data_IF_365017955506
#
_entry.id   IF_365017955506
#
_cell.length_a   1.000
_cell.length_b   1.000
_cell.length_c   1.000
_cell.angle_alpha   90.00
_cell.angle_beta   90.00
_cell.angle_gamma   90.00
#
_symmetry.space_group_name_H-M   'P 1'
#
loop_
_entity.id
_entity.type
_entity.pdbx_description
1 polymer ?
#
# COMPACT_ATOMS: atom_id res chain seq x y z
N UNK A 1 9.08 15.40 -46.27
CA UNK A 1 10.56 15.19 -45.23
C UNK A 1 10.82 15.91 -44.27
N UNK A 2 10.20 16.27 -43.07
CA UNK A 2 10.49 16.93 -41.93
C UNK A 2 12.39 16.55 -41.66
N UNK A 3 13.15 17.19 -41.50
CA UNK A 3 14.54 17.33 -40.59
C UNK A 3 14.65 17.03 -39.29
N UNK A 4 14.44 15.97 -38.75
CA UNK A 4 14.63 16.10 -37.13
C UNK A 4 15.63 16.90 -36.61
N UNK A 5 15.92 17.84 -35.99
CA UNK A 5 17.06 18.72 -35.63
C UNK A 5 17.31 17.97 -34.77
N UNK A 6 18.34 17.67 -34.30
CA UNK A 6 19.03 17.13 -33.39
C UNK A 6 19.47 18.30 -32.47
N UNK A 7 19.19 18.98 -31.12
CA UNK A 7 19.57 19.65 -29.98
C UNK A 7 20.62 18.88 -29.17
N UNK A 8 21.75 19.88 -29.77
CA UNK A 8 23.07 19.25 -28.86
C UNK A 8 22.93 20.43 -27.56
N UNK A 9 22.48 19.77 -26.34
CA UNK A 9 22.33 20.64 -25.33
C UNK A 9 23.83 20.18 -24.33
N UNK A 10 24.88 21.48 -23.91
CA UNK A 10 26.01 21.45 -23.96
C UNK A 10 25.89 21.16 -22.43
N UNK A 11 26.82 20.07 -21.51
CA UNK A 11 27.08 19.23 -20.66
C UNK A 11 27.16 20.92 -19.22
N UNK A 12 25.88 21.41 -18.80
CA UNK A 12 26.40 21.88 -17.46
C UNK A 12 27.38 21.27 -16.50
N UNK A 13 28.51 21.82 -16.27
CA UNK A 13 29.46 21.45 -15.38
C UNK A 13 29.27 22.49 -14.04
N UNK A 14 28.86 22.03 -12.73
CA UNK A 14 29.09 22.48 -11.51
C UNK A 14 27.72 23.53 -11.34
N UNK A 15 26.57 23.17 -11.59
CA UNK A 15 25.36 23.99 -10.71
C UNK A 15 25.41 23.32 -9.35
N UNK A 16 25.99 24.59 -8.83
CA UNK A 16 25.36 24.58 -7.29
C UNK A 16 23.69 24.42 -7.20
N UNK A 17 23.85 23.15 -6.11
CA UNK A 17 22.37 23.04 -5.98
C UNK A 17 21.86 23.98 -4.52
N UNK A 18 21.01 24.83 -4.66
CA UNK A 18 20.34 25.62 -3.65
C UNK A 18 19.05 25.55 -3.72
N UNK A 19 18.99 24.44 -3.30
CA UNK A 19 17.53 24.17 -2.99
C UNK A 19 16.45 24.99 -2.10
N UNK A 20 15.27 25.49 -2.61
CA UNK A 20 14.21 26.38 -1.40
C UNK A 20 13.46 25.50 -0.34
N UNK A 21 13.42 25.82 0.29
CA UNK A 21 12.44 25.15 1.34
C UNK A 21 11.56 23.76 0.88
N UNK A 22 10.59 24.35 0.39
CA UNK A 22 10.13 23.48 -0.52
C UNK A 22 10.56 22.37 -0.87
N UNK A 23 11.25 22.50 -1.66
CA UNK A 23 12.58 21.69 -2.17
C UNK A 23 12.59 20.52 -1.37
N UNK A 24 13.43 21.09 -0.51
CA UNK A 24 14.18 20.14 0.17
C UNK A 24 12.97 19.46 1.30
N UNK A 25 11.87 20.26 1.36
CA UNK A 25 10.58 19.32 1.85
C UNK A 25 10.28 18.07 0.89
N UNK A 26 9.88 18.33 -0.18
CA UNK A 26 9.32 17.09 -1.62
C UNK A 26 10.69 16.39 -1.59
N UNK A 27 11.90 16.73 -1.25
CA UNK A 27 13.09 15.78 -1.36
C UNK A 27 12.57 14.70 -0.07
N UNK A 28 12.22 14.79 1.02
CA UNK A 28 12.06 14.71 2.56
C UNK A 28 10.70 13.76 1.85
N UNK A 29 10.26 13.95 1.52
CA UNK A 29 8.66 13.47 1.40
C UNK A 29 9.27 11.98 0.27
N UNK A 30 9.73 12.19 -1.17
CA UNK A 30 10.24 11.27 -1.39
C UNK A 30 11.33 10.10 -1.22
N UNK A 31 12.29 10.70 -0.37
CA UNK A 31 12.66 9.66 0.59
C UNK A 31 12.56 9.04 1.59
N UNK A 32 11.56 9.13 2.34
CA UNK A 32 10.90 8.28 3.30
C UNK A 32 10.16 7.53 2.14
N UNK A 33 8.93 7.76 1.69
CA UNK A 33 8.00 7.05 1.08
C UNK A 33 9.20 6.12 0.13
N UNK A 34 9.74 6.52 -0.88
CA UNK A 34 10.90 5.66 -1.75
C UNK A 34 11.57 4.65 -0.60
N UNK A 35 11.41 4.67 1.03
CA UNK A 35 12.51 3.91 1.72
C UNK A 35 11.30 2.95 2.20
N UNK A 36 10.06 3.44 2.31
CA UNK A 36 8.92 2.72 2.28
C UNK A 36 8.58 1.34 1.13
N UNK A 37 8.25 2.35 0.14
CA UNK A 37 8.31 1.30 -1.24
C UNK A 37 9.40 0.54 -1.36
N UNK A 38 10.58 0.23 -1.16
CA UNK A 38 11.40 -0.52 -1.37
C UNK A 38 11.04 -1.82 -0.18
N UNK A 39 10.80 -1.50 0.88
CA UNK A 39 10.95 -2.82 1.86
C UNK A 39 9.46 -3.29 1.84
N UNK A 40 8.57 -2.63 1.32
CA UNK A 40 7.40 -3.41 1.02
C UNK A 40 6.80 -3.69 -0.69
N UNK A 41 7.92 -3.83 -1.61
CA UNK A 41 7.93 -3.38 -2.75
C UNK A 41 6.71 -5.35 -3.23
N UNK A 42 7.00 -6.15 -2.87
CA UNK A 42 5.97 -7.07 -3.52
C UNK A 42 4.72 -7.14 -2.91
N UNK A 43 4.05 -5.96 -2.17
CA UNK A 43 2.65 -5.69 -1.58
C UNK A 43 2.41 -4.96 -2.71
N UNK A 44 3.17 -3.64 -3.23
CA UNK A 44 3.19 -2.54 -4.32
C UNK A 44 3.26 -3.48 -5.46
N UNK A 45 3.90 -3.94 -6.05
CA UNK A 45 3.40 -4.83 -7.56
C UNK A 45 2.07 -5.39 -7.06
N UNK A 46 1.71 -6.36 -6.58
CA UNK A 46 0.47 -7.15 -6.42
C UNK A 46 -0.80 -6.25 -6.40
N UNK A 47 -0.86 -5.00 -5.77
CA UNK A 47 -1.54 -4.03 -5.00
C UNK A 47 -2.07 -3.07 -6.37
N UNK A 48 -0.68 -2.57 -7.27
CA UNK A 48 -0.62 -2.00 -8.20
C UNK A 48 -0.61 -2.92 -9.29
N UNK A 49 -1.39 -3.53 -9.59
CA UNK A 49 -0.83 -4.33 -10.78
C UNK A 49 -2.36 -3.77 -12.08
N UNK A 50 -1.74 -3.62 -12.75
CA UNK A 50 -2.43 -3.13 -14.31
C UNK A 50 -2.93 -1.57 -14.55
N UNK A 51 -2.01 -0.43 -13.14
CA UNK A 51 -2.59 0.45 -12.56
C UNK A 51 -1.69 1.47 -13.39
N UNK A 52 -2.67 1.90 -14.42
CA UNK A 52 -1.71 3.22 -15.13
C UNK A 52 -0.56 3.12 -16.29
N UNK A 53 0.31 3.84 -17.10
CA UNK A 53 1.54 3.79 -17.87
C UNK A 53 2.28 3.85 -16.90
N UNK A 54 2.73 3.09 -16.31
CA UNK A 54 4.15 3.14 -15.57
C UNK A 54 4.35 1.89 -14.80
N UNK A 55 5.87 2.18 -13.78
CA UNK A 55 5.57 0.97 -12.76
C UNK A 55 4.84 0.87 -11.89
N UNK A 56 4.34 -0.24 -10.95
CA UNK A 56 3.58 -0.22 -9.66
C UNK A 56 4.42 0.46 -9.04
N UNK A 57 5.64 0.59 -8.81
CA UNK A 57 6.51 1.55 -7.71
C UNK A 57 6.02 3.33 -7.72
N UNK A 58 6.00 3.24 -8.86
CA UNK A 58 5.40 4.76 -9.38
C UNK A 58 4.62 5.32 -9.26
N UNK A 59 3.24 4.15 -9.33
CA UNK A 59 1.86 4.83 -9.23
C UNK A 59 1.12 4.47 -7.37
N UNK A 60 2.22 3.40 -6.53
CA UNK A 60 2.12 3.65 -5.10
C UNK A 60 2.97 5.27 -4.83
N UNK A 61 4.02 6.03 -5.36
CA UNK A 61 4.64 6.97 -5.00
C UNK A 61 3.86 8.20 -5.17
N UNK A 62 3.08 8.26 -6.44
CA UNK A 62 1.94 8.97 -6.82
C UNK A 62 0.78 9.26 -5.66
N UNK A 63 0.04 8.01 -5.68
CA UNK A 63 -0.84 7.50 -4.68
C UNK A 63 -0.96 7.76 -3.13
N UNK A 64 0.49 7.44 -2.61
CA UNK A 64 0.57 8.07 -1.23
C UNK A 64 1.63 9.29 -0.90
N UNK A 65 2.26 9.78 -1.77
CA UNK A 65 2.74 11.91 -1.93
C UNK A 65 1.93 12.23 -0.83
N UNK A 66 0.72 12.52 -0.80
CA UNK A 66 -0.20 13.06 -0.04
C UNK A 66 0.18 12.56 1.69
N UNK A 67 0.22 11.42 1.68
CA UNK A 67 0.48 11.04 3.11
C UNK A 67 1.93 11.21 3.84
N UNK A 68 2.23 11.13 3.12
CA UNK A 68 3.70 11.90 3.62
C UNK A 68 4.01 13.91 4.36
N UNK A 69 3.95 13.62 5.38
CA UNK A 69 4.45 15.14 5.97
C UNK A 69 5.52 15.35 6.21
N UNK A 70 6.28 16.95 6.25
CA UNK A 70 7.39 17.12 6.90
C UNK A 70 6.65 18.30 7.21
N UNK A 71 7.55 18.49 8.84
CA UNK A 71 7.29 19.67 9.87
C UNK A 71 8.42 21.21 9.56
N UNK A 72 8.34 22.09 10.16
CA UNK A 72 9.08 23.24 10.10
C UNK A 72 10.77 23.00 10.21
N UNK A 73 10.78 21.73 11.37
CA UNK A 73 12.25 21.17 11.26
C UNK A 73 12.44 20.39 10.57
N UNK A 74 11.54 20.05 9.42
CA UNK A 74 12.25 19.61 8.18
C UNK A 74 11.94 17.89 8.59
N UNK A 75 11.51 17.55 9.67
CA UNK A 75 11.14 15.95 10.27
C UNK A 75 10.01 15.95 9.34
N UNK A 76 10.08 14.57 8.80
CA UNK A 76 9.13 13.89 7.81
C UNK A 76 8.23 12.69 8.62
N UNK A 77 7.45 12.50 8.58
CA UNK A 77 6.53 11.65 8.85
C UNK A 77 5.33 10.78 7.87
N UNK A 78 5.04 9.73 8.21
CA UNK A 78 4.25 8.77 7.01
C UNK A 78 3.02 8.35 8.17
N UNK A 79 1.65 9.09 7.13
CA UNK A 79 0.50 8.73 7.92
C UNK A 79 0.04 7.43 7.77
N UNK A 80 0.30 6.40 8.20
CA UNK A 80 0.20 4.72 8.01
C UNK A 80 -1.26 4.50 7.40
N UNK A 81 -2.50 5.03 8.41
CA UNK A 81 -3.58 5.06 8.05
C UNK A 81 -4.26 5.52 6.50
N UNK A 82 -3.62 6.10 6.31
CA UNK A 82 -4.17 6.98 4.89
C UNK A 82 -3.21 6.05 4.02
N UNK A 83 -2.57 5.40 3.89
CA UNK A 83 -1.79 4.31 3.38
C UNK A 83 -2.50 3.57 2.16
N UNK A 84 -2.05 4.21 0.63
CA UNK A 84 -2.84 2.98 -0.02
C UNK A 84 -2.04 1.93 0.14
N UNK A 85 -2.04 0.42 0.22
CA UNK A 85 -1.33 -0.42 -0.82
C UNK A 85 -1.49 -0.89 -1.75
N UNK A 86 -2.93 -1.00 -2.38
CA UNK A 86 -3.33 -1.03 -3.12
C UNK A 86 -4.19 -0.20 -4.12
N UNK A 87 -4.53 -0.11 -5.22
CA UNK A 87 -5.33 1.03 -6.37
C UNK A 87 -5.86 0.33 -7.43
N UNK A 88 -6.99 0.71 -7.56
CA UNK A 88 -7.61 -0.29 -8.84
C UNK A 88 -9.33 -0.04 -8.81
N UNK A 89 -9.80 -0.60 -9.74
CA UNK A 89 -11.38 -0.84 -10.19
C UNK A 89 -12.24 -1.71 -9.50
N UNK A 90 -11.94 -2.86 -8.96
CA UNK A 90 -12.40 -3.84 -7.99
C UNK A 90 -13.03 -3.35 -6.81
N UNK A 91 -14.42 -3.77 -6.67
CA UNK A 91 -15.11 -2.94 -5.15
C UNK A 91 -14.30 -3.47 -4.16
N UNK A 92 -13.68 -2.68 -2.90
CA UNK A 92 -13.28 -3.37 -1.84
C UNK A 92 -13.89 -4.29 -0.87
N UNK A 93 -13.12 -5.77 -0.41
CA UNK A 93 -13.70 -6.51 -0.01
C UNK A 93 -14.28 -6.33 1.42
N UNK A 94 -14.93 -6.88 1.79
CA UNK A 94 -15.86 -6.68 3.79
C UNK A 94 -14.93 -7.83 4.06
N UNK A 95 -14.21 -6.98 5.04
CA UNK A 95 -13.28 -8.06 5.75
C UNK A 95 -13.19 -6.92 7.42
N UNK A 96 -13.34 -7.73 8.69
CA UNK A 96 -13.40 -7.53 10.05
C UNK A 96 -11.76 -7.56 9.99
N UNK A 97 -11.17 -7.13 11.48
CA UNK A 97 -9.94 -7.69 11.85
C UNK A 97 -9.80 -7.43 13.56
N UNK A 98 -9.65 -8.51 14.40
CA UNK A 98 -9.63 -8.65 15.83
C UNK A 98 -8.40 -9.09 16.21
N UNK A 99 -7.69 -8.45 17.40
CA UNK A 99 -6.23 -8.88 17.68
C UNK A 99 -6.49 -9.69 19.55
N UNK A 100 -6.55 -11.05 19.79
CA UNK A 100 -5.94 -11.22 20.83
C UNK A 100 -5.25 -12.20 21.08
N UNK A 101 -5.33 -12.37 22.60
CA UNK A 101 -4.01 -13.33 23.28
C UNK A 101 -3.08 -12.81 23.50
N UNK A 102 -2.06 -13.98 24.35
CA UNK A 102 -0.81 -13.69 24.11
C UNK A 102 -0.10 -15.26 23.91
N UNK A 103 0.63 -15.44 22.83
CA UNK A 103 0.89 -14.37 22.14
C UNK A 103 -0.21 -13.63 20.91
N UNK A 104 -0.07 -12.71 20.59
CA UNK A 104 -1.14 -11.93 19.83
C UNK A 104 -1.60 -12.63 18.87
N UNK A 105 -2.95 -12.99 18.65
CA UNK A 105 -3.22 -13.43 16.94
C UNK A 105 -4.20 -12.50 16.40
N UNK A 106 -4.11 -11.91 15.17
CA UNK A 106 -4.88 -11.20 14.13
C UNK A 106 -6.26 -12.81 13.82
N UNK A 107 -7.37 -12.52 13.41
CA UNK A 107 -8.23 -12.71 13.27
C UNK A 107 -8.52 -11.91 12.65
N UNK A 108 -8.67 -12.44 10.87
CA UNK A 108 -9.58 -11.81 9.52
C UNK A 108 -11.29 -12.53 9.54
N UNK A 109 -12.09 -11.67 9.60
CA UNK A 109 -13.36 -12.20 9.95
C UNK A 109 -13.82 -11.83 8.37
N UNK A 110 -14.44 -12.45 7.15
CA UNK A 110 -14.81 -12.10 5.87
C UNK A 110 -16.00 -12.87 5.87
N UNK A 111 -16.86 -11.60 5.16
CA UNK A 111 -18.43 -11.72 4.77
C UNK A 111 -18.07 -12.33 3.58
N UNK A 112 -18.91 -12.97 3.06
CA UNK A 112 -19.00 -13.57 1.49
C UNK A 112 -20.10 -12.52 0.93
N UNK A 113 -19.67 -12.11 -0.41
CA UNK A 113 -20.20 -10.98 -1.29
C UNK A 113 -20.45 -11.67 -2.57
N UNK A 114 -22.02 -11.18 -2.59
CA UNK A 114 -22.39 -11.53 -4.72
C UNK A 114 -21.63 -10.77 -5.41
N UNK A 115 -21.52 -11.17 -6.77
CA UNK A 115 -21.04 -11.17 -8.16
C UNK A 115 -21.25 -9.55 -8.23
N UNK A 116 -20.50 -8.84 -9.26
CA UNK A 116 -21.46 -7.60 -10.06
C UNK A 116 -20.23 -7.13 -10.87
N UNK A 117 -20.65 -7.51 -12.59
CA UNK A 117 -20.24 -7.22 -13.79
C UNK A 117 -19.16 -6.29 -13.78
N UNK A 118 -18.29 -7.02 -13.68
CA UNK A 118 -16.89 -5.52 -13.58
C UNK A 118 -16.38 -5.08 -12.63
N UNK A 119 -16.68 -5.09 -10.92
CA UNK A 119 -16.43 -4.50 -10.03
C UNK A 119 -16.14 -5.80 -8.87
N UNK A 120 -16.96 -6.80 -9.12
CA UNK A 120 -16.75 -8.02 -8.21
C UNK A 120 -17.00 -9.50 -8.79
N UNK A 121 -16.03 -9.94 -8.44
CA UNK A 121 -16.24 -11.62 -8.89
C UNK A 121 -16.15 -12.46 -7.48
N UNK A 122 -16.97 -13.77 -7.96
CA UNK A 122 -16.83 -14.43 -6.57
C UNK A 122 -15.83 -15.46 -6.27
N UNK A 123 -14.92 -15.67 -7.07
CA UNK A 123 -13.32 -16.03 -7.37
C UNK A 123 -12.30 -14.74 -7.33
N UNK A 124 -12.45 -13.80 -7.26
CA UNK A 124 -12.12 -12.64 -6.93
C UNK A 124 -10.91 -13.24 -5.32
N UNK A 125 -9.45 -13.22 -5.46
CA UNK A 125 -8.71 -13.40 -4.47
C UNK A 125 -8.57 -12.32 -3.28
N UNK A 126 -8.75 -12.78 -2.29
CA UNK A 126 -8.56 -11.12 -0.67
C UNK A 126 -7.14 -11.43 -0.03
N UNK A 127 -6.82 -10.53 0.07
CA UNK A 127 -5.71 -10.37 0.95
C UNK A 127 -6.18 -9.27 1.93
N UNK A 128 -5.46 -9.98 2.73
CA UNK A 128 -5.07 -8.66 4.62
C UNK A 128 -3.78 -8.88 4.34
N UNK A 129 -3.12 -7.74 4.99
CA UNK A 129 -1.73 -7.34 5.17
C UNK A 129 -1.42 -6.59 6.37
N UNK A 130 -0.84 -7.63 7.15
CA UNK A 130 -0.16 -6.77 8.55
C UNK A 130 0.96 -5.98 8.08
N UNK A 131 1.29 -4.53 8.65
CA UNK A 131 2.46 -4.18 8.41
C UNK A 131 2.80 -3.47 10.13
N UNK A 132 3.82 -3.83 10.28
CA UNK A 132 4.67 -3.14 11.66
C UNK A 132 5.33 -1.69 10.93
N UNK A 133 4.77 -1.15 11.78
CA UNK A 133 5.25 0.64 11.13
C UNK A 133 6.84 1.07 11.36
N UNK A 134 7.04 0.56 12.80
CA UNK A 134 8.40 0.99 12.82
C UNK A 134 9.63 0.65 12.35
N UNK A 135 9.47 -1.21 11.86
CA UNK A 135 10.24 -1.78 11.47
C UNK A 135 9.83 -1.89 9.88
N UNK A 136 8.87 -1.20 9.62
CA UNK A 136 8.48 -1.45 8.34
C UNK A 136 8.68 -2.16 7.39
N UNK A 137 8.10 -3.36 8.13
CA UNK A 137 7.47 -4.96 7.58
C UNK A 137 6.54 -4.91 7.16
N UNK A 138 6.21 -6.25 6.49
CA UNK A 138 4.74 -6.22 5.98
C UNK A 138 5.00 -8.19 5.81
N UNK A 139 3.71 -8.05 6.03
CA UNK A 139 2.99 -10.03 5.84
C UNK A 139 1.89 -9.78 5.09
N UNK A 140 1.71 -10.63 3.97
CA UNK A 140 0.59 -10.88 3.23
C UNK A 140 0.25 -12.03 3.70
N UNK A 141 -1.48 -11.77 3.65
CA UNK A 141 -2.01 -13.13 4.41
C UNK A 141 -3.15 -13.30 2.99
N UNK A 142 -3.28 -14.20 2.88
CA UNK A 142 -4.65 -14.90 1.87
C UNK A 142 -5.73 -15.26 2.55
N UNK A 143 -6.64 -14.30 2.52
CA UNK A 143 -7.96 -15.20 3.09
C UNK A 143 -8.71 -15.77 2.19
N UNK A 144 -10.43 -15.97 2.10
CA UNK A 144 -11.05 -16.47 1.51
C UNK A 144 -11.39 -15.91 -0.10
N UNK A 145 -11.75 -16.69 -0.87
CA UNK A 145 -12.15 -15.68 -2.37
C UNK A 145 -13.13 -15.22 -1.72
N UNK A 146 -13.60 -14.28 -2.55
CA UNK A 146 -14.72 -12.96 -2.18
C UNK A 146 -16.20 -13.58 -2.17
N UNK A 147 -16.43 -14.78 -2.68
CA UNK A 147 -18.03 -15.01 -2.67
C UNK A 147 -17.53 -16.49 -1.42
N UNK A 148 -16.59 -16.46 -0.91
CA UNK A 148 -16.83 -17.46 -0.07
C UNK A 148 -16.40 -16.72 1.62
N UNK A 149 -17.30 -16.53 2.48
CA UNK A 149 -17.32 -16.09 3.97
C UNK A 149 -16.38 -17.50 4.79
N UNK A 150 -15.79 -16.63 5.79
CA UNK A 150 -14.88 -17.78 6.83
C UNK A 150 -13.65 -16.50 7.57
N UNK A 151 -12.76 -17.45 8.49
CA UNK A 151 -11.87 -16.76 9.18
C UNK A 151 -10.62 -17.06 9.01
N UNK A 152 -9.70 -16.47 9.43
CA UNK A 152 -8.15 -16.60 8.66
C UNK A 152 -7.63 -16.08 10.24
N UNK A 153 -6.48 -16.76 10.85
CA UNK A 153 -5.85 -16.70 11.90
C UNK A 153 -4.56 -16.41 11.57
N UNK A 154 -4.06 -15.09 11.81
CA UNK A 154 -2.49 -15.14 11.97
C UNK A 154 -1.60 -14.74 12.79
N UNK A 155 -0.62 -15.75 13.62
CA UNK A 155 0.51 -14.94 14.88
C UNK A 155 0.53 -14.21 14.37
N UNK A 156 1.11 -12.93 14.95
CA UNK A 156 2.07 -11.97 15.01
C UNK A 156 3.50 -12.79 15.20
N UNK A 157 4.44 -12.43 14.16
CA UNK A 157 5.94 -12.22 14.39
C UNK A 157 6.27 -11.82 16.31
N UNK A 158 6.90 -12.67 16.25
CA UNK A 158 7.80 -12.51 17.76
C UNK A 158 8.11 -10.91 18.07
N UNK A 159 8.82 -10.71 16.66
CA UNK A 159 9.80 -9.73 16.70
C UNK A 159 8.74 -8.30 16.34
N UNK A 160 7.45 -8.27 16.36
CA UNK A 160 7.20 -7.46 15.83
C UNK A 160 6.23 -6.49 17.24
N UNK A 161 6.30 -5.63 17.16
CA UNK A 161 5.43 -4.70 18.32
C UNK A 161 3.81 -4.63 17.68
N UNK A 162 2.69 -5.28 18.35
CA UNK A 162 1.40 -4.78 18.20
C UNK A 162 1.25 -3.54 17.93
N UNK A 163 1.79 -2.98 19.00
CA UNK A 163 1.00 -1.09 19.19
C UNK A 163 1.27 -0.57 18.13
N UNK A 164 2.07 -1.36 17.41
CA UNK A 164 2.99 -0.58 15.97
C UNK A 164 2.35 -1.10 14.39
N UNK A 165 1.22 -1.90 14.57
CA UNK A 165 0.54 -2.98 13.68
C UNK A 165 -0.66 -2.16 12.95
N UNK A 166 -0.31 -1.69 11.96
CA UNK A 166 -1.52 -1.45 10.89
C UNK A 166 -2.03 -2.71 10.28
N UNK A 167 -2.91 -2.73 9.92
CA UNK A 167 -4.43 -3.98 8.88
C UNK A 167 -4.59 -3.32 7.91
N UNK A 168 -4.74 -3.71 6.56
CA UNK A 168 -4.68 -3.54 5.57
C UNK A 168 -6.30 -4.59 5.01
N UNK A 169 -6.67 -4.73 3.94
CA UNK A 169 -7.37 -5.15 2.91
C UNK A 169 -7.48 -4.89 1.64
N UNK A 170 -6.90 -5.98 1.08
CA UNK A 170 -7.49 -5.56 -0.96
C UNK A 170 -8.12 -6.46 -1.46
N UNK A 171 -8.52 -6.79 -2.89
CA UNK A 171 -9.12 -7.87 -3.55
C UNK A 171 -8.10 -7.93 -4.84
N UNK A 172 -8.08 -8.51 -5.38
CA UNK A 172 -7.12 -9.01 -6.52
C UNK A 172 -8.05 -9.97 -7.62
N UNK A 173 -8.30 -9.50 -8.97
CA UNK A 173 -8.90 -10.56 -9.95
C UNK A 173 -8.31 -11.88 -9.48
N UNK A 174 -9.09 -13.27 -10.51
CA UNK A 174 -8.83 -14.22 -10.41
C UNK A 174 -7.56 -14.20 -11.46
N UNK A 175 -7.55 -13.22 -12.30
CA UNK A 175 -5.79 -13.58 -13.39
C UNK A 175 -5.11 -12.50 -12.54
N UNK A 176 -5.35 -11.79 -11.91
CA UNK A 176 -4.05 -10.67 -11.27
C UNK A 176 -3.88 -9.46 -12.06
N UNK A 177 -4.85 -9.02 -12.65
CA UNK A 177 -4.63 -7.64 -14.04
C UNK A 177 -5.65 -6.58 -13.31
N UNK A 178 -6.93 -6.69 -11.89
CA UNK A 178 -7.39 -5.73 -11.52
C UNK A 178 -7.03 -5.84 -10.00
N UNK A 179 -7.40 -4.90 -9.20
CA UNK A 179 -7.04 -4.80 -8.13
C UNK A 179 -8.16 -3.55 -7.29
N UNK A 180 -8.45 -3.69 -6.40
CA UNK A 180 -9.24 -3.10 -5.47
C UNK A 180 -8.52 -1.82 -4.50
N UNK A 181 -9.04 -0.87 -4.04
CA UNK A 181 -8.15 0.32 -3.05
C UNK A 181 -8.25 -0.81 -2.48
N UNK A 182 -7.06 -0.30 -1.68
CA UNK A 182 -6.79 -1.17 -0.21
C UNK A 182 -7.80 0.17 0.38
N UNK A 183 -8.11 -0.88 1.71
CA UNK A 183 -8.79 -0.56 2.88
C UNK A 183 -8.00 -0.22 4.32
N UNK A 184 -7.50 0.40 5.22
CA UNK A 184 -7.35 0.14 6.44
C UNK A 184 -8.41 -0.11 7.33
N UNK A 185 -8.05 -1.70 8.20
CA UNK A 185 -8.78 -2.00 9.09
C UNK A 185 -8.46 -1.60 10.51
N UNK A 186 -9.38 -0.94 11.09
CA UNK A 186 -9.16 -0.52 12.54
C UNK A 186 -9.57 -1.59 13.16
N UNK A 187 -8.35 -1.92 14.64
CA UNK A 187 -8.86 -3.03 15.13
C UNK A 187 -10.20 -3.37 16.20
N UNK A 188 -10.69 -4.46 15.91
CA UNK A 188 -12.24 -4.00 16.80
C UNK A 188 -11.80 -4.38 17.87
N UNK A 189 -12.49 -3.75 19.06
CA UNK A 189 -12.09 -3.63 20.34
C UNK A 189 -13.70 -4.68 20.64
N UNK A 190 -13.29 -6.27 21.33
CA UNK A 190 -14.22 -6.87 21.46
C UNK A 190 -15.06 -6.45 22.82
N UNK A 191 -16.03 -5.76 22.98
CA UNK A 191 -16.52 -5.22 24.33
C UNK A 191 -17.14 -6.46 25.30
#
# INVERSE_FOLDING_TARGET
MQREKNIVRAKVFGRKDNPTPEIVMQRIRVRLLGKLARRILPIIRKGFAGVGNGTAYNAFMSANMIQVTVDENMNGSIDFEGLKLASGLLYTPRVEVTCEGTPQVYRFVQTAEEAEEGFAALDDKVYGVLMETALQRVRLVALKNRGVAGETEVPLPAEWNADKVNVYCFAVSRNERIVSDSVFLPLSTQA
#
